data_IF_243994967807
#
_entry.id   IF_243994967807
#
_cell.length_a   1.000
_cell.length_b   1.000
_cell.length_c   1.000
_cell.angle_alpha   90.00
_cell.angle_beta   90.00
_cell.angle_gamma   90.00
#
_symmetry.space_group_name_H-M   'P 1'
#
loop_
_entity.id
_entity.type
_entity.pdbx_description
1 polymer ?
#
# COMPACT_ATOMS: atom_id res chain seq x y z
N UNK A 1 52.20 67.43 2.27
CA UNK A 1 50.49 66.61 2.87
C UNK A 1 50.20 64.93 2.05
N UNK A 2 50.20 64.41 2.83
CA UNK A 2 49.34 63.13 2.81
C UNK A 2 48.00 62.99 3.57
N UNK A 3 47.76 62.42 2.41
CA UNK A 3 46.34 61.88 2.43
C UNK A 3 46.04 60.80 3.46
N UNK A 4 44.76 60.58 4.31
CA UNK A 4 45.13 59.53 5.22
C UNK A 4 44.32 58.08 4.73
N UNK A 5 44.31 56.89 5.23
CA UNK A 5 44.06 55.95 5.18
C UNK A 5 42.56 55.46 4.90
N UNK A 6 42.15 54.94 4.62
CA UNK A 6 40.57 54.75 4.61
C UNK A 6 40.12 53.17 5.66
N UNK A 7 39.67 53.76 6.11
CA UNK A 7 38.88 52.87 7.25
C UNK A 7 38.71 51.03 7.06
N UNK A 8 39.16 50.45 8.14
CA UNK A 8 39.09 49.25 8.30
C UNK A 8 37.65 48.76 8.19
N UNK A 9 36.66 47.56 7.61
CA UNK A 9 35.68 47.50 7.27
C UNK A 9 35.43 46.49 8.38
N UNK A 10 34.11 46.65 9.37
CA UNK A 10 33.77 45.78 10.42
C UNK A 10 33.00 44.18 9.28
N UNK A 11 33.77 43.41 10.85
CA UNK A 11 32.86 42.57 11.08
C UNK A 11 31.81 42.12 9.91
N UNK A 12 31.86 41.08 9.14
CA UNK A 12 30.22 39.69 8.84
C UNK A 12 30.78 38.91 9.60
N UNK A 13 30.13 38.54 10.74
CA UNK A 13 30.13 36.79 11.31
C UNK A 13 29.34 36.24 10.32
N UNK A 14 29.66 35.07 9.29
CA UNK A 14 28.73 34.22 9.08
C UNK A 14 28.28 33.58 10.21
N UNK A 15 26.90 33.49 9.69
CA UNK A 15 25.50 32.84 10.90
C UNK A 15 26.11 31.42 10.67
N UNK A 16 26.52 31.01 12.26
CA UNK A 16 26.27 29.55 12.46
C UNK A 16 24.59 29.18 11.73
N UNK A 17 25.15 28.13 10.81
CA UNK A 17 23.54 27.65 9.83
C UNK A 17 23.60 26.76 11.02
N UNK A 18 22.18 26.93 11.73
CA UNK A 18 21.35 26.32 12.49
C UNK A 18 21.13 24.92 11.58
N UNK A 19 21.81 23.82 11.86
CA UNK A 19 21.43 22.53 11.48
C UNK A 19 19.91 22.04 12.39
N UNK A 20 19.10 22.81 12.01
CA UNK A 20 17.97 22.24 12.05
C UNK A 20 18.16 20.38 12.51
N UNK A 21 17.71 20.61 14.07
CA UNK A 21 17.71 19.22 14.72
C UNK A 21 16.78 18.59 14.42
N UNK A 22 16.30 17.72 13.78
CA UNK A 22 15.08 16.60 13.34
C UNK A 22 14.10 16.75 15.18
N UNK A 23 13.18 17.20 14.46
CA UNK A 23 12.33 16.89 15.62
C UNK A 23 12.68 15.64 16.44
N UNK A 24 12.57 15.87 17.76
CA UNK A 24 12.84 14.48 18.60
C UNK A 24 11.53 13.63 18.97
N UNK A 25 10.28 14.18 18.15
CA UNK A 25 9.19 13.02 18.56
C UNK A 25 8.14 13.35 17.36
N UNK A 26 9.20 12.54 15.81
CA UNK A 26 8.59 11.80 15.13
C UNK A 26 8.49 10.76 15.34
N UNK A 27 7.09 9.51 15.79
CA UNK A 27 6.71 8.11 16.20
C UNK A 27 7.37 7.81 14.64
N UNK A 28 8.24 7.15 14.94
CA UNK A 28 8.70 6.34 13.36
C UNK A 28 7.87 5.38 13.65
N UNK A 29 7.25 5.23 12.39
CA UNK A 29 6.15 3.52 12.28
C UNK A 29 6.80 2.71 12.73
N UNK A 30 5.72 1.72 13.83
CA UNK A 30 6.19 0.93 14.00
C UNK A 30 6.22 -0.36 13.02
N UNK A 31 6.60 -1.61 12.85
CA UNK A 31 6.69 -2.29 11.56
C UNK A 31 5.67 -3.63 12.32
N UNK A 32 4.35 -3.91 12.01
CA UNK A 32 3.45 -4.47 12.28
C UNK A 32 3.78 -5.54 12.04
N UNK A 33 3.72 -6.71 13.05
CA UNK A 33 4.41 -7.79 13.33
C UNK A 33 2.45 -8.87 13.20
N UNK A 34 1.29 -8.29 13.14
CA UNK A 34 0.01 -8.92 13.71
C UNK A 34 -0.94 -7.83 12.83
N UNK A 35 -1.36 -8.26 12.33
CA UNK A 35 -2.86 -7.62 11.29
C UNK A 35 -3.58 -6.76 11.79
N UNK A 36 -4.19 -8.03 12.66
CA UNK A 36 -5.59 -7.73 13.40
C UNK A 36 -4.91 -7.83 15.06
N UNK A 37 -6.08 -7.37 16.00
CA UNK A 37 -6.19 -7.49 17.07
C UNK A 37 -6.71 -8.43 17.49
N UNK A 38 -6.92 -9.18 18.72
CA UNK A 38 -8.21 -10.23 19.68
C UNK A 38 -10.02 -9.52 18.82
N UNK A 39 -9.51 -7.77 19.43
CA UNK A 39 -10.29 -6.90 19.80
C UNK A 39 -11.48 -6.77 18.38
N UNK A 40 -10.62 -7.13 17.16
CA UNK A 40 -11.32 -6.96 15.83
C UNK A 40 -12.14 -8.15 15.09
N UNK A 41 -11.66 -9.22 15.93
CA UNK A 41 -13.08 -10.84 15.92
C UNK A 41 -14.35 -10.43 15.96
N UNK A 42 -14.72 -9.63 17.07
CA UNK A 42 -15.78 -9.57 17.11
C UNK A 42 -16.73 -8.60 15.96
N UNK A 43 -15.97 -7.55 15.75
CA UNK A 43 -16.48 -7.09 14.55
C UNK A 43 -16.03 -7.47 13.01
N UNK A 44 -15.29 -8.37 12.72
CA UNK A 44 -15.15 -8.95 11.29
C UNK A 44 -15.10 -10.41 11.52
N UNK A 45 -15.15 -11.27 11.86
CA UNK A 45 -15.37 -12.75 11.84
C UNK A 45 -16.62 -13.50 12.38
N UNK A 46 -17.09 -13.22 14.23
CA UNK A 46 -17.17 -14.26 14.42
C UNK A 46 -18.22 -13.28 15.36
N UNK A 47 -19.34 -13.44 16.14
CA UNK A 47 -19.84 -13.17 17.82
C UNK A 47 -19.20 -13.57 18.79
N UNK A 48 -18.88 -12.54 19.59
CA UNK A 48 -18.09 -12.94 20.89
C UNK A 48 -18.56 -14.16 21.55
N UNK A 49 -19.80 -14.46 21.95
CA UNK A 49 -20.49 -15.54 22.36
C UNK A 49 -19.82 -16.88 21.82
N UNK A 50 -19.33 -16.66 20.32
CA UNK A 50 -18.77 -17.78 20.09
C UNK A 50 -17.49 -17.86 20.28
N UNK A 51 -16.66 -17.37 20.56
CA UNK A 51 -15.23 -17.51 21.17
C UNK A 51 -15.26 -17.48 22.82
N UNK A 52 -16.11 -17.06 23.57
CA UNK A 52 -16.17 -17.71 24.99
C UNK A 52 -15.34 -18.83 25.51
N UNK A 53 -15.15 -20.06 24.79
CA UNK A 53 -14.98 -21.04 25.17
C UNK A 53 -13.23 -21.38 24.62
N UNK A 54 -13.02 -20.53 23.74
CA UNK A 54 -11.74 -20.51 23.53
C UNK A 54 -10.65 -19.53 24.44
N UNK A 55 -8.94 -20.72 24.62
CA UNK A 55 -8.36 -19.74 24.65
C UNK A 55 -7.46 -18.27 24.46
N UNK A 56 -7.22 -17.45 25.34
CA UNK A 56 -6.86 -16.39 24.43
C UNK A 56 -5.27 -16.30 23.56
N UNK A 57 -4.74 -17.68 24.13
CA UNK A 57 -3.31 -17.99 23.35
C UNK A 57 -3.58 -18.37 22.27
N UNK A 58 -4.51 -19.57 21.99
CA UNK A 58 -5.24 -19.89 20.65
C UNK A 58 -5.69 -18.72 20.09
N UNK A 59 -6.24 -17.94 20.05
CA UNK A 59 -6.69 -16.64 18.82
C UNK A 59 -5.53 -16.21 19.02
N UNK A 60 -4.60 -15.99 19.89
CA UNK A 60 -3.44 -14.88 19.38
C UNK A 60 -2.44 -15.80 18.00
N UNK A 61 -2.52 -16.81 18.61
CA UNK A 61 -1.68 -17.94 17.55
C UNK A 61 -2.11 -17.85 16.19
N UNK A 62 -3.71 -18.36 16.73
CA UNK A 62 -4.32 -18.43 14.98
C UNK A 62 -4.32 -17.45 13.89
N UNK A 63 -4.28 -15.68 14.64
CA UNK A 63 -4.20 -14.48 14.60
C UNK A 63 -2.70 -14.08 13.49
N UNK A 64 -1.73 -15.01 14.68
CA UNK A 64 -0.17 -14.49 13.85
C UNK A 64 -0.16 -15.58 12.75
N UNK A 65 -0.69 -17.29 12.57
CA UNK A 65 -1.16 -17.87 11.12
C UNK A 65 -1.66 -17.42 10.41
N UNK A 66 -2.70 -16.60 10.25
CA UNK A 66 -2.80 -15.81 9.16
C UNK A 66 -2.65 -14.74 8.94
N UNK A 67 -1.61 -13.65 9.84
CA UNK A 67 -0.99 -12.46 9.39
C UNK A 67 0.33 -13.37 8.24
N UNK A 68 0.73 -14.78 8.87
CA UNK A 68 1.91 -15.03 7.97
C UNK A 68 1.15 -15.46 6.82
N UNK A 69 0.31 -16.27 6.56
CA UNK A 69 -0.08 -16.26 5.31
C UNK A 69 -0.57 -15.13 4.66
N UNK A 70 -0.79 -13.90 5.37
CA UNK A 70 -1.33 -12.75 4.41
C UNK A 70 0.42 -12.15 3.77
N UNK A 71 1.00 -12.18 4.69
CA UNK A 71 2.71 -11.67 4.42
C UNK A 71 2.97 -12.53 3.38
N UNK A 72 2.55 -14.22 3.05
CA UNK A 72 3.02 -14.72 2.03
C UNK A 72 2.80 -14.31 0.64
N UNK A 73 1.34 -14.07 0.63
CA UNK A 73 0.76 -13.67 -0.67
C UNK A 73 1.54 -11.87 -1.12
N UNK A 74 1.54 -11.31 0.04
CA UNK A 74 2.21 -9.79 0.05
C UNK A 74 3.68 -9.62 -0.13
N UNK A 75 4.00 -10.56 -0.15
CA UNK A 75 5.71 -10.70 -0.43
C UNK A 75 6.34 -10.82 -1.87
N UNK A 76 4.78 -11.04 -2.64
CA UNK A 76 5.03 -11.12 -4.42
C UNK A 76 5.45 -9.81 -4.50
N UNK A 77 5.03 -8.89 -4.16
CA UNK A 77 4.70 -7.20 -4.36
C UNK A 77 4.88 -6.75 -3.39
N UNK A 78 5.05 -6.10 -2.87
CA UNK A 78 5.14 -5.39 -1.27
C UNK A 78 6.33 -5.75 -0.43
N UNK A 79 7.12 -4.50 -0.59
CA UNK A 79 8.66 -4.23 0.44
C UNK A 79 8.26 -4.81 1.91
N UNK A 80 8.42 -5.83 2.57
CA UNK A 80 8.42 -6.04 4.34
C UNK A 80 9.41 -4.98 4.83
N UNK A 81 9.49 -4.58 6.21
CA UNK A 81 8.00 -4.58 6.83
C UNK A 81 6.92 -3.51 5.84
N UNK A 82 5.62 -3.99 6.79
CA UNK A 82 4.66 -3.01 6.35
C UNK A 82 4.35 -2.01 7.72
N UNK A 83 4.12 -0.85 7.34
CA UNK A 83 3.93 -0.10 8.63
C UNK A 83 2.48 0.58 8.45
N UNK A 84 1.48 0.61 7.35
CA UNK A 84 -0.13 0.49 7.99
C UNK A 84 -0.92 -0.28 6.60
N UNK A 85 -1.79 -0.74 7.07
CA UNK A 85 -2.26 -1.80 6.67
C UNK A 85 -3.96 -1.26 6.54
N UNK A 86 -5.27 -1.65 5.25
CA UNK A 86 -5.95 -1.45 5.15
C UNK A 86 -7.41 -2.28 5.80
N UNK A 87 -8.32 -1.92 6.41
CA UNK A 87 -9.35 -2.75 7.06
C UNK A 87 -9.91 -3.93 5.98
N UNK A 88 -9.72 -4.21 4.42
CA UNK A 88 -9.43 -5.39 4.07
C UNK A 88 -8.94 -6.40 4.17
N UNK A 89 -7.53 -6.17 4.39
CA UNK A 89 -6.37 -6.78 5.02
C UNK A 89 -7.08 -7.18 6.56
N UNK A 90 -7.07 -6.23 7.25
CA UNK A 90 -7.88 -6.84 8.44
C UNK A 90 -8.64 -7.66 8.62
N UNK A 91 -9.95 -7.80 7.94
CA UNK A 91 -11.07 -8.35 8.06
C UNK A 91 -10.69 -9.41 7.40
N UNK A 92 -9.76 -9.85 6.23
CA UNK A 92 -9.48 -11.23 5.55
C UNK A 92 -8.54 -11.86 7.10
N UNK A 93 -7.60 -11.45 7.27
CA UNK A 93 -6.98 -11.57 8.57
C UNK A 93 -8.07 -12.55 9.96
N UNK A 94 -9.26 -11.69 9.91
CA UNK A 94 -10.04 -12.06 11.04
C UNK A 94 -10.67 -13.10 10.50
N UNK A 95 -10.81 -13.26 9.57
CA UNK A 95 -11.75 -14.69 8.98
C UNK A 95 -11.16 -15.60 8.38
N UNK A 96 -10.11 -15.28 8.41
CA UNK A 96 -8.91 -16.42 8.33
C UNK A 96 -8.50 -17.44 9.55
N UNK A 97 -8.35 -16.03 10.00
CA UNK A 97 -7.92 -16.97 12.25
C UNK A 97 -9.21 -17.63 12.39
N UNK A 98 -10.32 -16.81 12.52
CA UNK A 98 -11.81 -17.36 13.13
C UNK A 98 -12.10 -19.22 12.44
N UNK A 99 -11.99 -19.42 11.22
CA UNK A 99 -11.84 -20.31 10.45
C UNK A 99 -11.01 -21.43 11.10
N UNK A 100 -9.88 -21.25 11.33
CA UNK A 100 -8.83 -21.79 11.74
C UNK A 100 -9.29 -22.19 13.50
N UNK A 101 -9.49 -21.60 14.28
CA UNK A 101 -10.16 -21.43 15.45
C UNK A 101 -11.23 -22.63 15.53
N UNK A 102 -12.33 -22.42 14.58
CA UNK A 102 -13.53 -23.36 14.56
C UNK A 102 -13.16 -24.71 14.24
N UNK A 103 -12.39 -24.59 12.98
CA UNK A 103 -11.83 -25.99 12.32
C UNK A 103 -11.05 -27.28 13.73
N UNK A 104 -10.52 -26.57 14.37
CA UNK A 104 -10.10 -27.37 15.43
C UNK A 104 -11.08 -27.49 16.41
N UNK A 105 -12.03 -26.92 16.82
CA UNK A 105 -13.14 -26.83 17.95
C UNK A 105 -14.22 -27.94 17.47
N UNK A 106 -14.11 -28.44 16.33
CA UNK A 106 -15.13 -29.38 15.33
C UNK A 106 -16.11 -28.56 14.65
N UNK A 107 -15.92 -28.56 13.24
CA UNK A 107 -16.58 -28.04 12.30
C UNK A 107 -17.73 -29.02 11.96
N UNK A 108 -18.89 -28.84 11.93
CA UNK A 108 -20.22 -29.21 11.69
C UNK A 108 -21.12 -28.12 10.08
N UNK A 109 -20.74 -28.77 9.21
CA UNK A 109 -21.15 -27.88 8.06
C UNK A 109 -22.65 -27.74 7.82
N UNK A 110 -23.77 -28.71 8.14
CA UNK A 110 -24.94 -28.84 8.55
C UNK A 110 -25.46 -27.92 9.32
N UNK A 111 -24.74 -27.02 10.20
CA UNK A 111 -25.40 -26.37 11.20
C UNK A 111 -25.73 -25.22 10.34
N UNK A 112 -25.05 -24.83 9.28
CA UNK A 112 -25.50 -24.05 7.88
C UNK A 112 -25.01 -22.59 8.73
N UNK A 113 -24.37 -22.15 9.72
CA UNK A 113 -23.64 -20.96 9.91
C UNK A 113 -22.28 -21.41 9.51
N UNK A 114 -21.64 -22.75 9.46
CA UNK A 114 -20.31 -23.41 9.39
C UNK A 114 -20.23 -22.39 7.89
N UNK A 115 -21.30 -23.13 6.82
CA UNK A 115 -21.19 -22.77 5.36
C UNK A 115 -21.02 -21.57 4.74
N UNK A 116 -21.59 -20.66 5.55
CA UNK A 116 -21.03 -19.38 5.56
C UNK A 116 -19.92 -18.60 5.86
N UNK A 117 -19.22 -19.10 6.59
CA UNK A 117 -17.93 -19.56 6.98
C UNK A 117 -16.89 -19.49 5.91
N UNK A 118 -16.92 -21.01 5.51
CA UNK A 118 -16.41 -21.28 4.54
C UNK A 118 -16.62 -20.58 3.35
N UNK A 119 -17.46 -19.61 2.84
CA UNK A 119 -17.66 -19.01 1.60
C UNK A 119 -16.67 -17.87 1.99
N UNK A 120 -17.06 -17.44 3.24
CA UNK A 120 -15.81 -16.24 3.64
C UNK A 120 -14.37 -15.96 3.84
N UNK A 121 -13.94 -17.49 3.76
CA UNK A 121 -12.61 -18.24 3.89
C UNK A 121 -12.38 -18.50 2.32
N UNK A 122 -13.02 -18.45 1.38
CA UNK A 122 -13.07 -18.67 -0.18
C UNK A 122 -12.74 -17.21 -0.97
N UNK A 123 -13.84 -15.81 0.08
CA UNK A 123 -13.71 -15.19 -0.83
C UNK A 123 -11.93 -14.39 -0.25
N UNK A 124 -12.24 -14.33 0.79
CA UNK A 124 -10.84 -14.09 1.20
C UNK A 124 -9.37 -14.54 0.54
N UNK A 125 -9.40 -15.71 0.56
CA UNK A 125 -8.21 -16.48 -0.17
C UNK A 125 -8.29 -15.94 -1.90
N UNK A 126 -9.62 -15.69 -2.14
CA UNK A 126 -9.80 -15.69 -3.94
C UNK A 126 -9.17 -14.25 -3.99
N UNK A 127 -9.60 -12.78 -2.54
CA UNK A 127 -8.99 -11.79 -2.85
C UNK A 127 -7.51 -11.94 -2.74
N UNK A 128 -6.80 -12.51 -1.65
CA UNK A 128 -5.42 -12.53 -1.30
C UNK A 128 -4.70 -13.67 -2.58
N UNK A 129 -5.40 -14.13 -3.63
CA UNK A 129 -4.62 -14.51 -4.94
C UNK A 129 -5.02 -13.59 -5.87
N UNK A 130 -6.04 -12.44 -6.03
CA UNK A 130 -6.25 -11.43 -6.67
C UNK A 130 -5.26 -9.79 -6.45
N UNK A 131 -4.57 -10.19 -5.27
CA UNK A 131 -3.74 -9.18 -4.62
C UNK A 131 -2.38 -9.51 -5.11
N UNK A 132 -2.21 -10.98 -4.75
CA UNK A 132 -0.80 -11.59 -5.40
C UNK A 132 -0.63 -11.42 -7.09
N UNK A 133 -1.40 -11.35 -7.80
CA UNK A 133 -1.70 -11.46 -8.74
C UNK A 133 -1.41 -9.98 -9.81
N UNK A 134 -1.68 -8.70 -8.40
CA UNK A 134 -1.76 -7.44 -8.55
C UNK A 134 -3.26 -7.10 -9.78
N UNK A 135 -4.16 -7.54 -9.73
CA UNK A 135 -5.39 -7.16 -10.15
C UNK A 135 -6.49 -6.04 -9.44
N UNK A 136 -5.36 -6.36 -7.63
CA UNK A 136 -6.18 -5.51 -6.78
C UNK A 136 -4.84 -5.30 -6.26
N UNK A 137 -4.54 -4.22 -5.49
CA UNK A 137 -3.98 -3.09 -5.05
C UNK A 137 -4.73 -2.75 -3.45
N UNK A 138 -4.64 -3.25 -2.57
CA UNK A 138 -5.04 -2.55 -1.04
C UNK A 138 -3.99 -1.58 -0.64
N UNK A 139 -4.49 -0.63 0.02
CA UNK A 139 -4.26 0.57 0.77
C UNK A 139 -3.40 0.20 1.94
N UNK A 140 -2.12 0.09 1.31
CA UNK A 140 -0.86 -0.66 2.21
C UNK A 140 0.32 0.54 2.70
N UNK A 141 1.34 0.86 3.72
CA UNK A 141 2.25 2.06 3.35
C UNK A 141 3.24 0.49 3.51
N UNK A 142 4.19 0.34 3.01
CA UNK A 142 5.45 -0.40 2.84
C UNK A 142 6.64 0.12 3.31
N UNK A 143 7.81 -0.77 3.51
CA UNK A 143 8.48 -0.21 3.42
C UNK A 143 9.78 0.32 2.13
N UNK A 144 9.32 0.50 1.25
CA UNK A 144 9.90 1.05 -0.21
C UNK A 144 10.50 2.41 0.10
N UNK A 145 11.79 3.00 0.03
CA UNK A 145 12.00 4.12 0.10
C UNK A 145 12.09 4.91 -0.85
N UNK A 146 11.25 4.13 -2.71
CA UNK A 146 11.12 4.81 -3.58
C UNK A 146 9.57 4.85 -4.19
N UNK A 147 9.02 5.53 -3.71
CA UNK A 147 7.59 6.11 -3.94
C UNK A 147 7.55 7.40 -4.60
N UNK A 148 7.54 7.58 -6.00
CA UNK A 148 6.88 8.57 -6.24
C UNK A 148 5.28 8.21 -6.16
N UNK A 149 4.34 8.74 -5.48
CA UNK A 149 3.38 8.82 -5.39
C UNK A 149 2.66 8.32 -7.33
N UNK A 150 2.20 7.56 -8.13
CA UNK A 150 1.59 7.08 -9.07
C UNK A 150 2.16 6.52 -10.09
N UNK A 151 3.07 5.84 -9.54
CA UNK A 151 4.20 4.99 -10.76
C UNK A 151 3.69 3.35 -10.26
N UNK A 152 2.42 2.87 -10.83
CA UNK A 152 2.63 1.28 -10.72
C UNK A 152 4.33 0.62 -11.51
N UNK A 153 5.12 0.55 -10.63
CA UNK A 153 6.26 -0.07 -11.34
C UNK A 153 6.34 -1.55 -12.28
N UNK A 154 5.25 -1.37 -12.60
CA UNK A 154 4.90 -3.13 -13.23
C UNK A 154 4.37 -3.61 -14.31
N UNK A 155 3.85 -2.14 -15.11
CA UNK A 155 3.03 -2.47 -16.35
C UNK A 155 3.75 -1.33 -17.50
N UNK A 156 3.57 -2.40 -18.09
CA UNK A 156 4.52 -2.42 -19.87
C UNK A 156 3.35 -1.33 -20.16
N UNK A 157 4.20 -0.44 -20.17
CA UNK A 157 4.40 1.10 -21.22
C UNK A 157 4.06 1.24 -22.62
N UNK A 158 2.92 0.88 -23.07
CA UNK A 158 3.37 1.34 -24.73
C UNK A 158 3.27 2.77 -24.79
N UNK A 159 4.15 2.89 -25.70
CA UNK A 159 4.20 4.86 -26.14
C UNK A 159 4.26 4.19 -27.97
N UNK A 160 3.09 4.80 -28.56
CA UNK A 160 2.91 4.57 -29.83
C UNK A 160 3.57 5.94 -30.38
N UNK A 161 4.83 5.76 -31.32
CA UNK A 161 5.46 7.05 -31.93
C UNK A 161 3.90 7.85 -32.42
N UNK A 162 4.33 9.27 -32.09
CA UNK A 162 3.88 10.52 -33.18
C UNK A 162 3.42 10.12 -34.99
N UNK A 163 1.59 9.83 -35.19
CA UNK A 163 1.56 9.50 -36.29
C UNK A 163 2.59 10.05 -36.87
N UNK A 164 3.44 9.35 -38.40
CA UNK A 164 4.04 9.83 -39.49
C UNK A 164 3.30 10.31 -40.72
N UNK A 165 1.86 11.06 -40.02
CA UNK A 165 1.30 12.04 -41.11
C UNK A 165 0.54 11.41 -42.33
N UNK A 166 0.35 10.14 -42.19
CA UNK A 166 -0.53 9.35 -43.29
C UNK A 166 -1.47 9.56 -43.28
N UNK A 167 -2.35 9.80 -41.94
CA UNK A 167 -3.63 10.58 -41.88
C UNK A 167 -4.38 11.60 -41.93
N UNK A 168 -3.91 12.24 -43.23
CA UNK A 168 -4.66 13.45 -43.93
C UNK A 168 -5.99 12.77 -45.00
N UNK A 169 -6.72 12.46 -44.11
CA UNK A 169 -8.22 12.31 -44.87
C UNK A 169 -8.88 13.15 -43.98
N UNK A 170 -8.54 14.43 -45.46
CA UNK A 170 -9.98 15.81 -45.63
C UNK A 170 -9.28 16.42 -44.88
N UNK A 171 -8.28 17.53 -44.67
CA UNK A 171 -8.68 18.78 -44.50
C UNK A 171 -7.67 19.54 -45.73
N UNK A 172 -7.75 20.62 -46.82
CA UNK A 172 -7.35 21.26 -47.63
C UNK A 172 -7.05 22.67 -46.68
N UNK A 173 -5.96 22.79 -46.49
CA UNK A 173 -5.13 23.73 -46.48
C UNK A 173 -3.92 23.67 -47.91
N UNK A 174 -4.55 25.55 -48.55
CA UNK A 174 -4.05 25.71 -49.85
C UNK A 174 -2.37 25.75 -49.62
N UNK A 175 -1.51 25.60 -50.41
CA UNK A 175 -0.18 26.19 -50.51
C UNK A 175 0.06 28.27 -51.04
N UNK A 176 0.31 28.56 -50.30
CA UNK A 176 0.59 30.00 -50.65
C UNK A 176 1.44 30.43 -52.35
N UNK A 177 0.74 30.98 -52.96
CA UNK A 177 1.75 31.63 -54.14
C UNK A 177 2.45 31.29 -54.99
N UNK A 178 2.88 30.71 -56.10
CA UNK A 178 3.48 30.41 -57.10
C UNK A 178 2.58 30.91 -58.66
N UNK A 179 2.91 32.21 -59.28
CA UNK A 179 2.75 32.35 -60.42
C UNK A 179 1.63 33.51 -60.77
N UNK A 180 2.08 34.82 -61.39
CA UNK A 180 1.40 35.57 -62.02
C UNK A 180 2.48 36.05 -63.02
N UNK A 181 2.49 35.66 -63.92
CA UNK A 181 3.13 36.16 -65.31
C UNK A 181 2.32 36.71 -66.59
N UNK A 182 1.87 37.72 -66.69
CA UNK A 182 1.86 38.68 -67.71
C UNK A 182 0.65 39.78 -68.18
#
# INVERSE_FOLDING_TARGET
>A
MPRRPRRASAAARPTKRRRRRPRRNEKMPTPITQYAQPSDIPVYGISEDAISGIPPEAVEQSLRGASSMIDSAFRSRFTMPLFTVDQATVRACCVLAVYDLLVVRGYNPAAGADENLRLRVQDANSWLKQVASGLMTPDVTDSSTDIVPGTDATRARVVSASSRGWNSRGETSRPPGFFRGD
#
